data_IF_478864036024
#
_entry.id   IF_478864036024
#
_cell.length_a   1.000
_cell.length_b   1.000
_cell.length_c   1.000
_cell.angle_alpha   90.00
_cell.angle_beta   90.00
_cell.angle_gamma   90.00
#
_symmetry.space_group_name_H-M   'P 1'
#
loop_
_entity.id
_entity.type
_entity.pdbx_description
1 polymer ?
#
# COMPACT_ATOMS: atom_id res chain seq x y z
N UNK A 1 -33.89 -6.89 16.40
CA UNK A 1 -32.73 -6.11 16.09
C UNK A 1 -31.64 -7.00 15.16
N UNK A 2 -31.40 -6.26 13.92
CA UNK A 2 -30.59 -6.36 13.25
C UNK A 2 -28.76 -6.06 13.95
N UNK A 3 -28.06 -7.20 13.33
CA UNK A 3 -26.91 -6.92 14.42
C UNK A 3 -25.88 -5.76 13.43
N UNK A 4 -24.63 -5.44 13.79
CA UNK A 4 -23.79 -4.75 13.21
C UNK A 4 -23.38 -5.35 11.90
N UNK A 5 -23.48 -4.29 10.86
CA UNK A 5 -23.48 -4.96 9.48
C UNK A 5 -21.83 -3.98 8.89
N UNK A 6 -20.94 -4.73 8.17
CA UNK A 6 -19.92 -4.29 7.35
C UNK A 6 -20.86 -4.05 5.93
N UNK A 7 -20.32 -2.30 5.30
CA UNK A 7 -21.04 -2.24 4.24
C UNK A 7 -19.29 -1.55 3.64
N UNK A 8 -19.27 -2.13 2.19
CA UNK A 8 -18.43 -1.82 1.20
C UNK A 8 -18.90 -0.53 0.37
N UNK A 9 -18.13 0.64 0.42
CA UNK A 9 -18.47 1.54 -0.88
C UNK A 9 -16.86 2.21 -1.56
N UNK A 10 -17.20 2.11 -2.72
CA UNK A 10 -16.87 2.84 -3.61
C UNK A 10 -16.16 4.28 -3.62
N UNK A 11 -15.64 4.74 -3.79
CA UNK A 11 -14.87 6.37 -3.38
C UNK A 11 -14.25 7.15 -4.81
N UNK A 12 -14.14 8.26 -5.32
CA UNK A 12 -13.19 8.92 -6.04
C UNK A 12 -12.22 8.96 -4.96
N UNK A 13 -11.35 8.14 -5.64
CA UNK A 13 -9.65 8.57 -4.95
C UNK A 13 -9.12 10.01 -4.64
N UNK A 14 -8.04 10.95 -3.63
CA UNK A 14 -8.43 12.21 -3.55
C UNK A 14 -7.04 12.26 -4.98
N UNK A 15 -6.42 11.09 -5.39
CA UNK A 15 -5.54 11.11 -6.39
C UNK A 15 -5.13 9.21 -7.36
N UNK A 16 -5.83 9.79 -8.68
CA UNK A 16 -5.63 8.19 -9.38
C UNK A 16 -7.22 8.28 -10.07
N UNK A 17 -6.54 7.00 -10.86
CA UNK A 17 -8.27 6.80 -11.66
C UNK A 17 -8.79 5.22 -11.12
N UNK A 18 -8.14 4.91 -10.28
CA UNK A 18 -8.62 3.57 -8.95
C UNK A 18 -9.70 4.20 -8.28
N UNK A 19 -11.22 3.48 -8.44
CA UNK A 19 -12.10 3.71 -6.98
C UNK A 19 -11.02 3.31 -5.89
N UNK A 20 -11.67 4.11 -4.58
CA UNK A 20 -11.37 3.49 -3.31
C UNK A 20 -12.18 2.85 -2.89
N UNK A 21 -12.01 1.71 -2.28
CA UNK A 21 -13.20 0.87 -1.88
C UNK A 21 -12.69 0.71 -0.56
N UNK A 22 -13.81 1.62 0.36
CA UNK A 22 -13.68 2.17 2.13
C UNK A 22 -14.66 0.85 2.69
N UNK A 23 -14.25 0.71 3.72
CA UNK A 23 -15.53 -0.55 4.62
C UNK A 23 -16.02 0.74 5.73
N UNK A 24 -17.29 0.38 6.01
CA UNK A 24 -18.04 1.32 7.26
C UNK A 24 -18.67 0.06 8.25
N UNK A 25 -18.82 0.13 9.90
CA UNK A 25 -19.61 -0.50 10.30
C UNK A 25 -21.00 0.55 10.49
N UNK A 26 -22.39 -0.12 10.39
CA UNK A 26 -23.35 0.38 10.57
C UNK A 26 -24.21 -1.00 11.75
N UNK A 27 -24.92 0.08 12.69
CA UNK A 27 -24.95 -1.06 13.67
C UNK A 27 -26.78 -0.81 13.38
N UNK A 28 -27.41 -0.26 13.00
CA UNK A 28 -28.84 -0.16 12.84
C UNK A 28 -29.03 -0.74 11.40
N UNK A 29 -28.90 -1.68 10.76
CA UNK A 29 -29.02 -2.28 9.34
C UNK A 29 -28.63 -1.54 8.44
N UNK A 30 -29.67 -1.67 6.98
CA UNK A 30 -28.50 -0.80 5.87
C UNK A 30 -28.99 0.68 5.66
N UNK A 31 -28.06 1.43 5.59
CA UNK A 31 -28.42 3.12 5.39
C UNK A 31 -28.90 3.13 4.37
N UNK A 32 -29.52 4.23 4.41
CA UNK A 32 -30.37 4.89 3.14
C UNK A 32 -29.11 5.55 2.12
N UNK A 33 -29.72 5.53 0.96
CA UNK A 33 -28.88 5.69 -0.09
C UNK A 33 -28.55 7.79 0.28
N UNK A 34 -27.41 8.31 -0.01
CA UNK A 34 -26.85 9.65 0.26
C UNK A 34 -27.26 9.46 1.88
N UNK A 35 -27.03 8.73 2.45
CA UNK A 35 -26.09 8.61 4.08
C UNK A 35 -24.80 8.90 3.82
N UNK A 36 -24.53 9.97 4.86
CA UNK A 36 -23.10 10.12 5.05
C UNK A 36 -22.68 9.06 6.04
N UNK A 37 -21.31 8.50 6.13
CA UNK A 37 -21.06 7.64 7.00
C UNK A 37 -19.09 7.73 6.96
N UNK A 38 -18.84 7.01 7.99
CA UNK A 38 -17.27 7.04 8.31
C UNK A 38 -16.82 5.62 8.21
N UNK A 39 -15.61 5.77 7.49
CA UNK A 39 -15.22 4.50 6.99
C UNK A 39 -14.12 3.91 8.36
N UNK A 40 -13.96 2.90 8.38
CA UNK A 40 -13.52 2.62 9.41
C UNK A 40 -11.66 3.12 9.25
N UNK A 41 -11.15 3.57 8.48
CA UNK A 41 -10.15 4.26 8.29
C UNK A 41 -10.31 5.69 8.46
N UNK A 42 -11.43 6.09 9.02
CA UNK A 42 -11.81 7.56 9.41
C UNK A 42 -12.03 8.35 8.36
N UNK A 43 -12.25 7.70 6.99
CA UNK A 43 -12.65 8.60 5.87
C UNK A 43 -13.97 9.08 5.46
N UNK A 44 -14.58 10.20 5.23
CA UNK A 44 -15.98 10.66 5.34
C UNK A 44 -16.71 9.34 3.59
N UNK A 45 -17.65 8.82 4.11
CA UNK A 45 -18.11 8.23 2.71
C UNK A 45 -19.97 8.57 2.60
N UNK A 46 -20.21 8.95 1.05
CA UNK A 46 -21.48 8.82 1.29
C UNK A 46 -22.02 7.63 0.06
N UNK A 47 -22.80 6.82 0.99
CA UNK A 47 -23.91 5.44 0.31
C UNK A 47 -24.60 5.62 -0.86
N UNK A 48 -24.10 4.82 -1.75
CA UNK A 48 -24.90 5.12 -2.72
C UNK A 48 -24.09 4.23 -4.13
N UNK A 49 -24.77 4.60 -5.27
CA UNK A 49 -24.04 3.66 -5.95
C UNK A 49 -22.70 4.41 -6.59
N UNK A 50 -21.79 3.44 -7.07
CA UNK A 50 -20.79 3.51 -7.50
C UNK A 50 -19.78 4.61 -8.60
N UNK A 51 -19.25 5.51 -8.32
CA UNK A 51 -18.94 6.64 -9.26
C UNK A 51 -18.39 6.09 -10.84
N UNK A 52 -19.59 6.50 -11.75
CA UNK A 52 -19.39 6.28 -13.33
C UNK A 52 -17.97 6.62 -13.78
N UNK A 53 -17.45 8.06 -13.57
CA UNK A 53 -16.33 7.83 -14.19
C UNK A 53 -15.46 8.75 -12.94
N UNK A 54 -13.97 8.59 -13.33
CA UNK A 54 -13.03 9.30 -12.16
C UNK A 54 -12.36 10.15 -12.81
N UNK A 55 -12.83 10.72 -13.65
CA UNK A 55 -12.74 12.41 -14.48
C UNK A 55 -13.54 11.99 -16.04
N UNK A 56 -13.70 13.63 -15.97
CA UNK A 56 -14.93 13.99 -17.09
C UNK A 56 -14.43 12.90 -18.42
N UNK A 57 -15.51 12.02 -18.92
CA UNK A 57 -14.84 11.22 -20.38
C UNK A 57 -14.03 10.06 -19.77
N UNK A 58 -13.39 9.87 -18.39
CA UNK A 58 -12.28 8.72 -18.03
C UNK A 58 -13.19 8.05 -17.18
N UNK A 59 -14.14 6.60 -17.79
CA UNK A 59 -14.73 5.79 -16.80
C UNK A 59 -13.90 5.32 -15.82
N UNK A 60 -14.49 5.45 -14.57
CA UNK A 60 -14.26 4.37 -13.26
C UNK A 60 -13.91 2.57 -13.66
N UNK A 61 -13.62 2.08 -14.26
CA UNK A 61 -13.14 0.59 -14.88
C UNK A 61 -12.41 0.19 -13.22
N UNK A 62 -12.10 0.39 -12.47
CA UNK A 62 -11.19 0.15 -11.52
C UNK A 62 -11.24 0.72 -10.00
N UNK A 63 -11.54 -0.72 -9.27
CA UNK A 63 -11.31 -0.42 -7.77
C UNK A 63 -10.48 -1.13 -6.94
N UNK A 64 -9.99 -0.68 -5.85
CA UNK A 64 -8.65 -1.24 -4.77
C UNK A 64 -9.35 -1.00 -3.50
N UNK A 65 -9.24 -2.25 -2.71
CA UNK A 65 -9.58 -1.89 -1.43
C UNK A 65 -8.69 -1.10 -0.36
N UNK A 66 -9.50 -0.13 0.28
CA UNK A 66 -8.56 0.79 1.09
C UNK A 66 -7.29 0.11 2.10
N UNK A 67 -6.21 0.32 1.41
CA UNK A 67 -4.88 -0.54 2.82
C UNK A 67 -5.75 0.21 4.02
N UNK A 68 -5.82 1.08 4.28
CA UNK A 68 -6.11 1.42 5.80
C UNK A 68 -7.59 0.81 6.34
N UNK A 69 -8.51 1.02 5.66
CA UNK A 69 -9.89 -0.16 6.35
C UNK A 69 -9.29 -1.84 6.60
N UNK A 70 -8.91 -2.18 5.12
CA UNK A 70 -7.90 -3.55 5.18
C UNK A 70 -7.13 -4.23 6.68
N UNK A 71 -6.75 -2.85 7.02
CA UNK A 71 -5.64 -3.09 8.81
C UNK A 71 -6.38 -3.02 9.45
N UNK A 72 -7.47 -2.24 9.52
CA UNK A 72 -8.45 -1.80 10.82
C UNK A 72 -9.54 -3.38 10.71
N UNK A 73 -10.05 -3.87 9.91
CA UNK A 73 -10.29 -5.05 9.69
C UNK A 73 -10.19 -6.07 10.34
N UNK A 74 -8.61 -6.15 9.57
CA UNK A 74 -7.53 -7.58 10.11
C UNK A 74 -7.46 -7.39 11.77
N UNK A 75 -7.70 -5.93 12.34
CA UNK A 75 -7.21 -6.05 13.91
C UNK A 75 -8.25 -6.70 14.34
N UNK A 76 -9.24 -5.88 13.99
CA UNK A 76 -10.46 -6.45 14.75
C UNK A 76 -11.23 -7.65 14.79
N UNK A 77 -11.00 -8.27 13.59
CA UNK A 77 -10.85 -10.27 13.55
C UNK A 77 -9.91 -10.85 14.41
N UNK A 78 -8.63 -10.25 14.24
CA UNK A 78 -7.95 -10.86 15.51
C UNK A 78 -8.46 -10.83 16.83
N UNK A 79 -8.83 -10.20 17.08
CA UNK A 79 -9.53 -9.25 18.36
C UNK A 79 -10.45 -10.00 19.00
N UNK A 80 -11.32 -10.41 18.20
CA UNK A 80 -12.21 -11.43 18.12
C UNK A 80 -12.56 -12.57 18.50
N UNK A 81 -11.25 -13.35 17.65
CA UNK A 81 -10.95 -14.69 17.80
C UNK A 81 -10.91 -15.21 19.52
N UNK A 82 -11.68 -15.86 20.05
CA UNK A 82 -11.72 -16.81 21.31
C UNK A 82 -10.43 -17.59 22.00
N UNK A 83 -9.69 -17.72 20.69
CA UNK A 83 -8.66 -19.03 20.73
C UNK A 83 -7.24 -18.14 20.85
N UNK A 84 -7.61 -16.62 20.26
CA UNK A 84 -5.99 -16.17 20.41
C UNK A 84 -5.24 -16.44 22.18
N UNK A 85 -4.47 -16.96 22.00
CA UNK A 85 -3.26 -17.12 23.51
C UNK A 85 -3.68 -15.42 24.00
N UNK A 86 -4.23 -15.50 25.00
CA UNK A 86 -4.61 -13.95 26.12
C UNK A 86 -2.66 -13.89 26.84
N UNK A 87 -2.23 -12.95 25.79
CA UNK A 87 -0.86 -12.31 25.86
C UNK A 87 -1.63 -11.12 26.92
N UNK A 88 -0.36 -10.79 27.85
CA UNK A 88 -1.22 -10.01 29.19
C UNK A 88 -1.25 -8.58 28.64
N UNK A 89 -2.75 -7.81 28.22
CA UNK A 89 -3.15 -6.91 27.85
C UNK A 89 -2.25 -5.86 29.04
N UNK A 90 -1.36 -5.12 28.48
CA UNK A 90 -1.39 -3.96 30.08
C UNK A 90 -2.30 -2.99 28.89
N UNK A 91 -3.13 -2.83 30.20
CA UNK A 91 -4.10 -1.63 29.65
C UNK A 91 -3.81 -0.38 28.80
N UNK A 92 -4.28 -0.23 27.83
CA UNK A 92 -4.06 0.80 27.18
C UNK A 92 -4.96 2.01 27.20
N UNK A 93 -4.45 3.17 27.85
CA UNK A 93 -5.39 4.04 27.78
C UNK A 93 -6.46 4.75 26.88
N UNK A 94 -7.98 4.93 27.23
CA UNK A 94 -8.99 5.54 26.42
C UNK A 94 -8.94 6.76 25.72
N UNK A 95 -7.87 6.87 24.61
CA UNK A 95 -7.22 8.14 23.94
C UNK A 95 -8.34 8.36 22.97
N UNK A 96 -9.18 9.31 22.70
CA UNK A 96 -9.80 9.46 21.69
C UNK A 96 -8.74 9.55 20.70
N UNK A 97 -9.09 8.61 19.92
CA UNK A 97 -7.69 8.15 18.51
C UNK A 97 -8.38 9.48 17.67
N UNK A 98 -7.68 10.84 17.57
CA UNK A 98 -7.43 11.38 16.08
C UNK A 98 -6.78 9.89 15.63
N UNK A 99 -7.35 9.49 14.36
CA UNK A 99 -7.08 8.59 13.76
C UNK A 99 -5.24 8.16 13.79
N UNK A 100 -4.92 7.45 13.62
CA UNK A 100 -3.07 7.27 13.16
C UNK A 100 -2.83 8.42 12.00
N UNK A 101 -2.56 9.15 12.38
CA UNK A 101 -1.77 9.94 11.33
C UNK A 101 -1.09 9.12 10.13
N UNK A 102 -1.70 9.11 8.89
CA UNK A 102 -1.72 8.26 7.92
C UNK A 102 0.25 7.92 7.83
N UNK A 103 0.68 6.52 7.39
CA UNK A 103 2.42 7.10 7.98
C UNK A 103 2.94 7.69 6.60
N UNK A 104 3.85 8.55 6.83
CA UNK A 104 4.41 9.75 6.17
C UNK A 104 5.12 8.75 5.06
N UNK A 105 4.68 9.24 4.09
CA UNK A 105 5.47 8.35 2.84
C UNK A 105 6.37 9.15 2.57
N UNK A 106 7.77 8.92 2.15
CA UNK A 106 9.55 9.71 2.14
C UNK A 106 9.75 9.46 0.42
N UNK A 107 9.56 10.47 -0.26
CA UNK A 107 10.32 10.25 -1.64
C UNK A 107 11.70 9.85 -1.19
N UNK A 108 12.36 8.41 -1.99
CA UNK A 108 13.77 8.16 -1.89
C UNK A 108 14.07 8.19 -3.74
N UNK A 109 15.52 8.06 -4.15
CA UNK A 109 16.14 7.84 -5.45
C UNK A 109 17.66 7.34 -5.36
N UNK A 110 18.18 6.22 -6.13
CA UNK A 110 19.66 5.88 -5.82
C UNK A 110 20.69 7.11 -6.21
N UNK A 111 19.67 7.55 -7.29
CA UNK A 111 20.88 8.67 -8.48
C UNK A 111 20.12 9.67 -8.97
N UNK A 112 20.90 10.57 -9.31
CA UNK A 112 20.11 11.99 -10.15
C UNK A 112 19.74 11.24 -11.66
N UNK A 113 17.88 11.42 -12.10
CA UNK A 113 17.69 10.91 -13.07
C UNK A 113 16.90 9.39 -13.24
N UNK A 114 17.14 8.86 -12.09
CA UNK A 114 16.28 7.56 -11.85
C UNK A 114 15.39 8.11 -10.87
N UNK A 115 13.87 6.85 -11.15
CA UNK A 115 12.61 6.93 -11.43
C UNK A 115 12.78 7.08 -9.15
N UNK A 116 11.97 8.09 -8.89
CA UNK A 116 11.96 8.20 -7.14
C UNK A 116 11.09 7.20 -6.70
N UNK A 117 11.15 6.01 -5.36
CA UNK A 117 10.60 5.45 -4.98
C UNK A 117 9.97 6.25 -3.30
N UNK A 118 8.65 5.64 -3.08
CA UNK A 118 8.08 6.14 -1.85
C UNK A 118 8.01 5.15 -1.07
N UNK A 119 8.79 5.19 0.12
CA UNK A 119 8.93 4.30 1.42
C UNK A 119 8.51 4.87 2.76
N UNK A 120 7.97 3.96 3.44
CA UNK A 120 6.75 4.63 4.93
C UNK A 120 8.31 4.61 5.41
N UNK A 121 8.44 5.54 5.91
CA UNK A 121 9.66 5.64 7.64
C UNK A 121 9.07 5.69 9.07
N UNK A 122 10.30 4.82 9.85
CA UNK A 122 11.34 4.53 9.71
C UNK A 122 11.48 3.59 10.11
N UNK A 123 12.30 2.90 8.60
CA UNK A 123 12.82 1.54 8.41
C UNK A 123 14.03 1.87 9.61
N UNK A 124 14.57 0.85 10.77
CA UNK A 124 15.24 0.84 11.20
C UNK A 124 16.12 -0.08 10.24
N UNK A 125 17.23 0.21 10.11
CA UNK A 125 17.83 -1.02 9.23
C UNK A 125 18.85 -0.31 8.22
N UNK A 126 19.79 -1.14 7.69
CA UNK A 126 20.86 -0.95 6.23
C UNK A 126 20.02 -0.77 5.23
N UNK A 127 19.21 -1.31 4.91
CA UNK A 127 18.02 -0.97 3.54
C UNK A 127 16.53 -0.21 3.66
N UNK A 128 16.28 -0.04 2.66
CA UNK A 128 14.74 0.54 2.99
C UNK A 128 13.96 -0.06 1.82
N UNK A 129 12.68 -0.64 2.17
CA UNK A 129 11.31 -1.70 1.74
C UNK A 129 10.91 -0.51 0.87
N UNK A 130 10.81 0.23 -0.44
CA UNK A 130 10.30 0.61 -1.00
C UNK A 130 8.32 0.24 -1.26
N UNK A 131 7.18 0.97 -1.43
CA UNK A 131 5.86 0.54 -1.42
C UNK A 131 6.10 -0.22 -3.08
N UNK A 132 6.96 -0.23 -3.78
CA UNK A 132 7.05 -1.27 -5.00
C UNK A 132 7.66 -2.53 -4.76
N UNK A 133 8.19 -2.87 -3.93
CA UNK A 133 8.77 -3.69 -2.99
C UNK A 133 10.58 -3.78 -3.08
N UNK A 134 11.18 -3.23 -4.33
CA UNK A 134 12.75 -2.37 -3.93
C UNK A 134 13.13 -2.31 -2.70
N UNK A 135 14.06 -3.13 -2.53
CA UNK A 135 15.33 -2.80 -1.86
C UNK A 135 16.53 -2.17 -1.65
N UNK A 136 16.67 -1.30 -1.10
CA UNK A 136 17.23 0.06 -1.68
C UNK A 136 18.24 0.53 -0.26
N UNK A 137 19.62 0.06 -0.61
CA UNK A 137 20.82 0.43 0.39
C UNK A 137 20.60 1.77 0.39
N UNK A 138 20.47 2.05 2.39
CA UNK A 138 20.37 3.38 2.64
C UNK A 138 21.47 4.26 2.55
N UNK A 139 22.50 3.96 2.79
CA UNK A 139 23.69 4.31 2.16
C UNK A 139 24.08 5.44 0.56
N UNK A 140 23.00 4.58 -0.29
CA UNK A 140 22.83 4.77 -1.38
C UNK A 140 21.77 5.96 -2.13
N UNK A 141 20.74 5.62 -1.02
CA UNK A 141 19.50 6.68 -1.25
C UNK A 141 19.47 8.21 -0.82
N UNK A 142 19.06 8.95 -1.75
CA UNK A 142 19.10 10.22 -1.78
C UNK A 142 17.50 10.75 -1.19
N UNK A 143 17.18 11.15 -0.06
CA UNK A 143 15.24 11.46 0.07
C UNK A 143 15.23 12.58 -0.90
N UNK A 144 13.83 12.69 -1.72
CA UNK A 144 13.96 13.98 -2.84
C UNK A 144 12.73 14.55 -2.34
N UNK A 145 12.79 15.81 -2.39
CA UNK A 145 12.09 16.78 -2.22
C UNK A 145 11.01 16.76 -3.39
N UNK A 146 9.38 17.24 -2.54
CA UNK A 146 8.43 16.88 -3.18
C UNK A 146 8.13 18.10 -4.46
N UNK A 147 8.12 17.24 -5.51
CA UNK A 147 8.46 18.16 -7.35
C UNK A 147 9.32 17.44 -7.78
N UNK A 148 10.44 16.98 -7.27
CA UNK A 148 11.68 16.47 -7.79
C UNK A 148 11.91 15.38 -8.61
N UNK A 149 11.11 14.93 -9.14
CA UNK A 149 11.18 14.04 -9.93
C UNK A 149 9.41 13.04 -10.29
N UNK A 150 10.07 12.03 -10.97
CA UNK A 150 8.23 11.39 -11.09
C UNK A 150 8.20 9.65 -10.26
N UNK A 151 7.42 9.66 -9.48
CA UNK A 151 7.54 8.15 -8.81
C UNK A 151 7.87 6.96 -9.81
N UNK A 152 8.27 5.81 -9.10
CA UNK A 152 7.86 4.67 -10.20
C UNK A 152 6.90 4.47 -10.19
N UNK A 153 6.29 3.64 -11.78
CA UNK A 153 4.83 3.28 -12.00
C UNK A 153 4.20 2.73 -10.52
N UNK A 154 4.83 1.65 -10.15
CA UNK A 154 5.23 0.72 -9.45
C UNK A 154 4.21 1.39 -7.74
N UNK A 155 5.33 2.27 -7.66
CA UNK A 155 5.19 2.89 -6.14
C UNK A 155 4.29 4.20 -6.41
N UNK A 156 3.46 4.48 -7.67
CA UNK A 156 2.67 5.12 -8.14
C UNK A 156 1.42 4.52 -7.62
N UNK A 157 1.07 3.37 -8.10
CA UNK A 157 0.15 2.66 -8.36
C UNK A 157 -0.11 1.95 -6.88
N UNK A 158 1.12 2.16 -5.93
CA UNK A 158 0.85 1.05 -4.56
C UNK A 158 0.05 2.19 -3.64
N UNK A 159 0.86 3.71 -3.75
CA UNK A 159 0.53 4.84 -2.90
C UNK A 159 -0.81 5.39 -3.76
N UNK A 160 -1.16 5.25 -4.66
CA UNK A 160 -2.62 5.32 -5.05
C UNK A 160 -3.85 4.19 -4.03
N UNK A 161 -3.26 3.09 -3.22
CA UNK A 161 -4.02 2.26 -2.80
C UNK A 161 -4.51 0.52 -2.83
N UNK A 162 -3.64 0.31 -4.31
CA UNK A 162 -3.33 -0.95 -5.31
C UNK A 162 -2.52 -1.60 -4.64
N UNK A 163 -2.81 -2.46 -3.60
CA UNK A 163 -1.89 -3.61 -3.03
C UNK A 163 -1.86 -4.59 -3.89
N UNK A 164 -2.48 -4.90 -4.98
CA UNK A 164 -2.96 -5.76 -6.05
C UNK A 164 -1.57 -5.70 -7.10
N UNK A 165 -1.10 -4.83 -7.11
CA UNK A 165 -0.46 -4.78 -7.99
C UNK A 165 1.76 -5.12 -7.60
N UNK A 166 1.73 -5.52 -6.50
CA UNK A 166 2.86 -5.93 -5.70
C UNK A 166 3.69 -6.83 -6.76
N UNK A 167 2.76 -8.00 -7.31
CA UNK A 167 3.57 -8.95 -7.99
C UNK A 167 4.51 -8.59 -9.24
N UNK A 168 4.82 -7.38 -9.49
CA UNK A 168 5.30 -7.34 -10.96
C UNK A 168 7.14 -7.44 -10.34
N UNK A 169 7.72 -7.22 -9.66
CA UNK A 169 9.33 -7.25 -9.01
C UNK A 169 10.05 -8.78 -8.74
N UNK A 170 9.18 -9.76 -8.52
CA UNK A 170 9.40 -10.93 -7.99
C UNK A 170 10.21 -11.72 -9.36
N UNK A 171 9.74 -11.29 -10.64
CA UNK A 171 10.04 -11.90 -11.82
C UNK A 171 10.87 -11.31 -12.04
N UNK A 172 11.90 -10.40 -12.17
CA UNK A 172 13.14 -10.14 -12.53
C UNK A 172 14.23 -10.30 -11.92
N UNK A 173 14.42 -10.86 -10.60
CA UNK A 173 15.49 -11.06 -9.86
C UNK A 173 15.93 -12.30 -10.12
N UNK A 174 16.08 -13.07 -11.26
CA UNK A 174 16.65 -14.54 -10.73
C UNK A 174 17.40 -14.44 -12.38
N UNK A 175 18.33 -13.71 -12.71
CA UNK A 175 19.12 -13.44 -13.95
C UNK A 175 20.50 -13.39 -12.62
N UNK A 176 20.62 -14.90 -12.63
CA UNK A 176 22.26 -15.19 -12.08
C UNK A 176 23.41 -14.54 -13.18
N UNK A 177 24.58 -13.03 -12.81
CA UNK A 177 25.53 -13.15 -14.11
C UNK A 177 26.92 -13.69 -13.41
N UNK A 178 26.91 -15.14 -13.37
CA UNK A 178 28.05 -15.77 -13.15
C UNK A 178 28.15 -16.72 -14.31
N UNK A 179 27.47 -16.73 -15.35
CA UNK A 179 27.92 -17.78 -16.44
C UNK A 179 29.23 -17.15 -17.55
N UNK A 180 30.34 -16.53 -16.85
CA UNK A 180 31.84 -16.28 -17.47
C UNK A 180 32.09 -17.63 -17.58
N UNK A 181 31.93 -18.37 -18.57
CA UNK A 181 33.23 -19.43 -19.11
C UNK A 181 34.29 -18.81 -19.96
N UNK A 182 35.07 -18.86 -19.25
CA UNK A 182 36.64 -18.50 -19.85
C UNK A 182 37.48 -19.40 -21.00
N UNK A 183 37.87 -19.00 -21.70
CA UNK A 183 38.04 -19.56 -22.75
C UNK A 183 39.86 -20.75 -22.47
N UNK A 184 39.91 -21.74 -22.92
CA UNK A 184 40.92 -22.44 -22.81
C UNK A 184 42.22 -22.10 -23.25
N UNK A 185 42.78 -22.06 -22.33
CA UNK A 185 44.59 -22.17 -22.53
C UNK A 185 45.46 -23.48 -22.63
N UNK A 186 45.02 -23.80 -24.17
CA UNK A 186 45.85 -24.99 -24.30
C UNK A 186 47.50 -24.72 -24.49
N UNK A 187 48.26 -25.15 -23.42
CA UNK A 187 49.65 -25.13 -23.43
C UNK A 187 50.19 -26.12 -24.20
N UNK A 188 50.98 -25.56 -25.69
CA UNK A 188 51.95 -26.27 -26.58
C UNK A 188 53.15 -26.44 -25.72
N UNK A 189 53.80 -27.59 -25.46
CA UNK A 189 55.31 -28.01 -25.45
C UNK A 189 55.56 -29.20 -26.46
N UNK A 190 56.75 -28.54 -26.84
CA UNK A 190 57.80 -29.71 -28.00
C UNK A 190 58.61 -30.89 -27.51
N UNK A 191 58.36 -31.39 -27.47
CA UNK A 191 60.04 -32.85 -27.74
C UNK A 191 61.26 -31.94 -27.94
#
# INVERSE_FOLDING_TARGET
>A
MTGPMLIEQDTLPAVGIILDRHLALVDDGPPEDGAVLTALCGAPLTVGPPPAEVLPGVPAAYTADCPFCQDVLTATLRDGSPDAPECPHEAAPESRRAGPAAPSLTAVRLARGEPVHLCRLPPAGPTLTTSCGASLPRTMVEIVDPGDGVPCTCCLLTSSGSAALLECHRADGVGDPHGGDGPDRGTLRAD
#
